data_IF_477144126515
#
_entry.id   IF_477144126515
#
_cell.length_a   1.000
_cell.length_b   1.000
_cell.length_c   1.000
_cell.angle_alpha   90.00
_cell.angle_beta   90.00
_cell.angle_gamma   90.00
#
_symmetry.space_group_name_H-M   'P 1'
#
loop_
_entity.id
_entity.type
_entity.pdbx_description
1 polymer ?
#
# COMPACT_ATOMS: atom_id res chain seq x y z
N UNK A 1 22.40 -6.77 -45.50
CA UNK A 1 21.52 -6.05 -44.76
C UNK A 1 20.48 -6.28 -44.24
N UNK A 2 19.96 -7.71 -44.53
CA UNK A 2 18.42 -8.00 -43.27
C UNK A 2 19.25 -8.39 -41.94
N UNK A 3 20.31 -8.95 -41.75
CA UNK A 3 20.74 -9.18 -40.82
C UNK A 3 21.08 -8.21 -39.68
N UNK A 4 21.53 -6.71 -40.59
CA UNK A 4 21.98 -5.87 -39.12
C UNK A 4 20.77 -5.68 -38.59
N UNK A 5 19.25 -5.10 -39.27
CA UNK A 5 17.89 -5.13 -38.90
C UNK A 5 17.47 -6.02 -37.84
N UNK A 6 18.19 -7.33 -37.96
CA UNK A 6 17.93 -8.55 -36.98
C UNK A 6 18.49 -8.40 -35.82
N UNK A 7 20.02 -8.01 -35.59
CA UNK A 7 20.86 -7.32 -34.60
C UNK A 7 20.29 -6.42 -33.81
N UNK A 8 20.13 -5.24 -34.63
CA UNK A 8 19.54 -3.95 -34.01
C UNK A 8 18.09 -4.25 -33.42
N UNK A 9 17.26 -4.85 -33.94
CA UNK A 9 15.81 -5.35 -33.20
C UNK A 9 15.86 -6.29 -32.46
N UNK A 10 17.29 -7.21 -32.06
CA UNK A 10 17.54 -8.11 -30.33
C UNK A 10 18.27 -7.11 -29.84
N UNK A 11 19.11 -6.32 -29.96
CA UNK A 11 19.61 -5.45 -29.08
C UNK A 11 18.36 -4.36 -28.59
N UNK A 12 17.78 -3.57 -29.49
CA UNK A 12 16.39 -3.08 -28.98
C UNK A 12 15.44 -3.68 -28.17
N UNK A 13 15.47 -4.80 -28.03
CA UNK A 13 14.40 -5.70 -27.36
C UNK A 13 15.30 -6.31 -25.96
N UNK A 14 16.43 -6.33 -26.23
CA UNK A 14 17.46 -6.64 -25.15
C UNK A 14 17.43 -5.36 -23.97
N UNK A 15 17.68 -4.16 -24.28
CA UNK A 15 17.36 -2.82 -23.66
C UNK A 15 16.25 -2.62 -23.48
N UNK A 16 14.81 -2.76 -24.01
CA UNK A 16 13.44 -2.62 -23.93
C UNK A 16 13.13 -3.90 -22.54
N UNK A 17 14.05 -5.17 -22.66
CA UNK A 17 13.59 -5.65 -21.58
C UNK A 17 14.17 -5.86 -20.14
N UNK A 18 15.92 -4.99 -20.20
CA UNK A 18 16.60 -4.58 -19.55
C UNK A 18 15.80 -3.05 -18.76
N UNK A 19 15.14 -1.97 -19.18
CA UNK A 19 14.96 -1.19 -18.50
C UNK A 19 13.29 -1.23 -18.10
N UNK A 20 12.58 -2.14 -18.95
CA UNK A 20 11.36 -3.09 -18.02
C UNK A 20 11.63 -3.65 -17.06
N UNK A 21 12.65 -4.36 -16.56
CA UNK A 21 13.20 -5.00 -15.22
C UNK A 21 13.42 -4.08 -14.14
N UNK A 22 14.40 -3.39 -14.94
CA UNK A 22 15.12 -2.10 -13.88
C UNK A 22 13.87 -1.04 -13.25
N UNK A 23 12.87 -0.77 -13.97
CA UNK A 23 11.41 -0.06 -13.68
C UNK A 23 10.89 -0.83 -12.88
N UNK A 24 10.15 -2.32 -12.89
CA UNK A 24 9.55 -3.03 -12.17
C UNK A 24 10.43 -3.35 -10.79
N UNK A 25 11.90 -3.42 -10.92
CA UNK A 25 12.49 -3.60 -9.59
C UNK A 25 12.40 -2.66 -8.81
N UNK A 26 12.26 -1.12 -9.40
CA UNK A 26 12.65 0.36 -8.59
C UNK A 26 11.35 0.41 -8.28
N UNK A 27 9.82 -0.23 -8.61
CA UNK A 27 8.21 0.19 -8.47
C UNK A 27 8.45 -0.74 -7.52
N UNK A 28 8.57 -2.48 -7.29
CA UNK A 28 8.67 -2.95 -6.39
C UNK A 28 9.49 -2.89 -5.04
N UNK A 29 10.54 -1.99 -5.11
CA UNK A 29 10.96 -2.01 -3.56
C UNK A 29 10.63 -0.88 -3.12
N UNK A 30 10.16 0.60 -3.73
CA UNK A 30 9.46 1.54 -3.57
C UNK A 30 8.06 0.86 -2.56
N UNK A 31 7.23 -0.21 -3.09
CA UNK A 31 6.23 -0.73 -3.09
C UNK A 31 6.05 -1.72 -1.15
N UNK A 32 7.14 -2.30 -1.50
CA UNK A 32 7.82 -3.08 -0.15
C UNK A 32 8.09 -1.71 0.73
N UNK A 33 9.05 -1.00 0.79
CA UNK A 33 9.34 -0.39 1.41
C UNK A 33 7.72 0.32 2.42
N UNK A 34 7.35 0.87 1.40
CA UNK A 34 5.59 1.42 2.22
C UNK A 34 5.01 0.13 3.27
N UNK A 35 4.97 -0.70 2.74
CA UNK A 35 4.16 -1.85 3.49
C UNK A 35 5.42 -2.40 4.40
N UNK A 36 6.27 -2.26 4.87
CA UNK A 36 7.42 -3.05 5.65
C UNK A 36 6.97 -1.84 6.68
N UNK A 37 7.04 -0.27 6.24
CA UNK A 37 6.12 0.51 7.38
C UNK A 37 5.58 -0.26 8.17
N UNK A 38 4.33 -0.06 7.45
CA UNK A 38 3.14 -0.80 8.10
C UNK A 38 3.31 -1.99 8.56
N UNK A 39 4.05 -2.75 8.18
CA UNK A 39 3.72 -3.92 9.25
C UNK A 39 5.08 -3.78 10.41
N UNK A 40 6.36 -3.28 10.22
CA UNK A 40 7.07 -2.69 11.57
C UNK A 40 6.29 -2.05 11.94
N UNK A 41 5.12 -0.94 12.54
CA UNK A 41 4.13 -0.63 13.22
C UNK A 41 3.70 -0.77 13.94
N UNK A 42 2.78 -1.96 12.95
CA UNK A 42 1.63 -2.44 13.84
C UNK A 42 2.09 -3.98 13.92
N UNK A 43 3.24 -4.20 14.04
CA UNK A 43 4.20 -5.52 15.01
C UNK A 43 4.21 -4.69 16.59
N UNK A 44 4.54 -3.22 16.55
CA UNK A 44 5.14 -2.33 17.49
C UNK A 44 3.91 -2.42 18.40
N UNK A 45 3.08 -1.97 17.42
CA UNK A 45 1.81 -1.58 18.44
C UNK A 45 1.01 -3.07 19.03
N UNK A 46 0.90 -3.73 18.24
CA UNK A 46 0.39 -5.31 19.24
C UNK A 46 1.49 -5.28 20.09
N UNK A 47 2.57 -5.42 20.31
CA UNK A 47 3.47 -5.72 21.37
C UNK A 47 2.78 -4.83 22.64
N UNK A 48 3.33 -3.58 22.60
CA UNK A 48 2.77 -2.26 22.95
C UNK A 48 1.47 -2.93 24.18
N UNK A 49 0.27 -2.96 23.05
CA UNK A 49 -0.75 -3.37 23.69
C UNK A 49 -0.62 -4.60 24.37
N UNK A 50 -0.04 -5.74 24.10
CA UNK A 50 0.16 -6.43 24.91
C UNK A 50 1.45 -6.62 26.89
N UNK A 51 2.10 -5.17 26.44
CA UNK A 51 2.87 -4.96 27.10
C UNK A 51 1.84 -4.24 28.13
N UNK A 52 1.62 -2.90 28.00
CA UNK A 52 0.30 -2.09 29.09
C UNK A 52 -0.93 -2.82 29.18
N UNK A 53 -1.82 -3.81 28.89
CA UNK A 53 -2.77 -4.28 29.25
C UNK A 53 -2.56 -4.93 30.64
N UNK A 54 -0.93 -4.85 30.91
CA UNK A 54 -0.32 -5.64 32.62
C UNK A 54 -0.67 -4.61 33.53
N UNK A 55 -0.73 -3.66 32.91
CA UNK A 55 -0.40 -2.42 33.95
C UNK A 55 -1.87 -1.98 34.10
N UNK A 56 -2.39 -1.26 35.31
CA UNK A 56 -3.97 -0.82 35.81
C UNK A 56 -4.03 0.56 35.03
N UNK A 57 -3.39 1.76 34.50
CA UNK A 57 -2.95 2.86 33.95
C UNK A 57 -2.67 2.98 32.47
N UNK A 58 -2.36 1.36 32.01
CA UNK A 58 -1.80 1.02 30.63
C UNK A 58 -2.86 0.53 29.79
N UNK A 59 -3.89 0.35 30.66
CA UNK A 59 -4.61 0.14 29.38
C UNK A 59 -5.81 1.70 28.89
N UNK A 60 -5.26 2.72 29.27
CA UNK A 60 -5.99 3.76 28.73
C UNK A 60 -5.15 4.06 27.70
N UNK A 61 -3.70 3.40 27.50
CA UNK A 61 -2.80 3.35 25.93
C UNK A 61 -3.65 2.71 25.03
N UNK A 62 -4.13 1.67 25.22
CA UNK A 62 -4.44 1.29 24.38
C UNK A 62 -5.09 1.39 23.12
N UNK A 63 -6.19 2.21 23.00
CA UNK A 63 -6.57 3.07 22.18
C UNK A 63 -5.84 4.19 21.18
N UNK A 64 -4.72 4.18 21.61
CA UNK A 64 -3.58 5.23 20.74
C UNK A 64 -2.76 4.51 20.19
N UNK A 65 -2.19 3.33 20.65
CA UNK A 65 -1.51 2.34 19.68
C UNK A 65 -2.48 1.85 18.44
N UNK A 66 -3.97 1.03 18.84
CA UNK A 66 -5.02 0.97 18.09
C UNK A 66 -5.05 1.87 16.79
N UNK A 67 -4.67 3.40 17.24
CA UNK A 67 -5.37 4.17 16.41
C UNK A 67 -3.99 4.54 15.79
N UNK A 68 -2.60 4.45 16.10
CA UNK A 68 -1.12 4.50 15.28
C UNK A 68 -1.19 3.39 14.22
N UNK A 69 -1.78 1.85 14.91
CA UNK A 69 -1.83 1.20 13.61
C UNK A 69 -2.37 0.76 12.41
N UNK A 70 -3.78 1.65 12.66
CA UNK A 70 -4.76 2.07 12.09
C UNK A 70 -4.39 3.41 10.98
N UNK A 71 -3.87 4.17 11.34
CA UNK A 71 -2.69 5.41 10.58
C UNK A 71 -2.12 5.08 10.00
N UNK A 72 -1.06 3.95 10.52
CA UNK A 72 0.24 3.42 9.65
C UNK A 72 -0.22 2.58 8.39
N UNK A 73 -1.26 1.69 8.30
CA UNK A 73 -1.60 0.53 7.30
C UNK A 73 -2.05 1.83 6.51
N UNK A 74 -3.35 2.68 7.30
CA UNK A 74 -3.85 3.69 5.99
C UNK A 74 -2.91 4.65 5.42
N UNK A 75 -2.12 4.81 6.07
CA UNK A 75 -0.97 5.71 4.80
C UNK A 75 0.37 4.90 4.41
N UNK A 76 -0.16 3.53 4.48
CA UNK A 76 0.69 2.79 3.63
C UNK A 76 0.02 2.34 1.97
N UNK A 77 -1.46 2.45 2.69
CA UNK A 77 -2.69 1.73 1.37
C UNK A 77 -2.55 3.48 0.16
N UNK A 78 -2.01 4.69 1.07
CA UNK A 78 -2.23 5.46 0.42
C UNK A 78 -1.39 5.55 -0.01
N UNK A 79 -0.05 5.37 -0.23
CA UNK A 79 0.96 5.64 -0.32
C UNK A 79 1.22 4.68 -1.96
N UNK A 80 0.68 3.26 -1.69
CA UNK A 80 0.75 2.29 -2.75
C UNK A 80 -0.50 2.95 -3.77
N UNK A 81 -1.21 3.60 -3.57
CA UNK A 81 -2.23 3.74 -4.87
C UNK A 81 -1.67 5.20 -5.22
N UNK A 82 -0.98 6.10 -4.53
CA UNK A 82 -0.34 7.37 -5.18
C UNK A 82 0.52 7.08 -6.16
N UNK A 83 1.42 6.03 -5.81
CA UNK A 83 2.45 5.39 -6.25
C UNK A 83 2.22 4.58 -8.09
N UNK A 84 0.92 3.93 -7.40
CA UNK A 84 0.33 2.97 -8.75
C UNK A 84 -0.22 4.25 -9.82
N UNK A 85 -0.58 5.22 -9.07
CA UNK A 85 -0.93 6.28 -10.35
C UNK A 85 0.19 7.22 -10.62
N UNK A 86 0.81 7.14 -9.58
CA UNK A 86 1.71 8.11 -10.84
C UNK A 86 3.39 7.24 -10.00
N UNK A 87 4.18 6.40 -10.95
CA UNK A 87 4.96 5.79 -10.96
C UNK A 87 6.30 6.56 -10.73
N UNK A 88 6.46 7.45 -11.64
CA UNK A 88 7.39 8.67 -11.89
C UNK A 88 7.60 9.30 -10.88
N UNK A 89 6.57 9.63 -10.03
CA UNK A 89 6.89 10.97 -9.02
C UNK A 89 7.48 10.18 -8.06
N UNK A 90 8.41 11.99 -7.51
CA UNK A 90 9.61 11.45 -6.37
C UNK A 90 8.82 11.23 -5.20
N UNK A 91 9.52 10.00 -4.28
CA UNK A 91 9.09 9.31 -2.79
C UNK A 91 8.92 10.56 -2.06
N UNK A 92 9.24 11.44 -1.78
CA UNK A 92 8.85 12.69 -1.06
C UNK A 92 7.77 13.40 -1.46
N UNK A 93 7.05 13.43 -2.61
CA UNK A 93 5.83 13.76 -2.95
C UNK A 93 4.61 12.86 -2.84
N UNK A 94 4.98 11.90 -2.91
CA UNK A 94 3.95 10.30 -2.56
C UNK A 94 3.76 10.56 -0.95
N UNK A 95 4.98 10.38 -0.34
CA UNK A 95 4.35 10.62 1.07
C UNK A 95 3.81 11.85 1.71
N UNK A 96 4.17 13.15 0.83
CA UNK A 96 3.43 14.43 1.19
C UNK A 96 1.84 14.20 0.81
N UNK A 97 1.84 13.28 0.19
CA UNK A 97 0.44 13.67 -0.27
C UNK A 97 -0.24 12.57 0.71
N UNK A 98 0.21 11.37 0.50
CA UNK A 98 -0.62 10.23 1.53
C UNK A 98 -0.72 10.68 2.81
N UNK A 99 0.30 11.11 3.00
CA UNK A 99 0.12 11.72 4.69
C UNK A 99 -1.38 13.14 4.94
N UNK A 100 -1.32 13.82 3.79
CA UNK A 100 -2.80 14.29 3.76
C UNK A 100 -3.78 14.22 3.30
N UNK A 101 -3.66 13.09 2.79
CA UNK A 101 -5.15 11.96 2.44
C UNK A 101 -5.34 11.03 3.55
N UNK A 102 -4.21 10.43 4.77
CA UNK A 102 -4.58 9.99 5.24
C UNK A 102 -5.42 10.77 6.47
N UNK A 103 -4.84 12.30 6.81
CA UNK A 103 -5.51 12.76 8.04
C UNK A 103 -6.90 13.52 7.32
N UNK A 104 -6.42 14.03 6.18
CA UNK A 104 -7.88 14.86 5.88
C UNK A 104 -8.78 14.57 5.51
N UNK A 105 -8.71 13.46 4.74
CA UNK A 105 -9.49 11.77 4.40
C UNK A 105 -10.11 11.08 5.29
N UNK A 106 -9.61 11.07 6.67
CA UNK A 106 -9.79 10.02 7.24
C UNK A 106 -10.68 9.01 7.13
N UNK A 107 -12.07 9.27 6.90
CA UNK A 107 -13.11 8.28 6.43
C UNK A 107 -12.84 7.68 5.39
N UNK A 108 -12.34 7.91 4.41
CA UNK A 108 -11.68 6.71 3.06
C UNK A 108 -10.73 6.23 3.41
N UNK A 109 -9.63 6.60 3.87
CA UNK A 109 -8.86 6.01 4.52
C UNK A 109 -8.83 4.80 5.96
N UNK A 110 -9.78 5.00 6.29
CA UNK A 110 -10.80 4.26 7.37
C UNK A 110 -11.19 2.85 6.63
N UNK A 111 -12.25 3.50 5.45
CA UNK A 111 -12.45 2.23 4.57
C UNK A 111 -11.99 1.64 3.99
N UNK A 112 -10.71 2.25 3.17
CA UNK A 112 -9.56 1.22 3.39
C UNK A 112 -9.12 0.40 3.98
N UNK A 113 -8.68 1.10 5.41
CA UNK A 113 -8.16 0.06 6.75
C UNK A 113 -9.35 -1.03 6.61
N UNK A 114 -10.16 -0.64 6.80
CA UNK A 114 -11.31 -1.82 7.31
C UNK A 114 -11.68 -2.84 6.02
N UNK A 115 -11.48 -2.48 4.78
CA UNK A 115 -11.92 -3.48 3.59
C UNK A 115 -10.30 -4.38 3.46
N UNK A 116 -9.42 -3.79 4.17
CA UNK A 116 -8.12 -4.58 4.31
C UNK A 116 -8.08 -5.47 5.71
N UNK A 117 -8.30 -4.77 6.53
CA UNK A 117 -8.53 -5.83 7.66
C UNK A 117 -9.74 -7.18 7.63
N UNK A 118 -10.64 -6.42 6.63
CA UNK A 118 -12.02 -7.69 6.40
C UNK A 118 -11.87 -8.65 5.69
N UNK A 119 -10.25 -8.27 4.67
CA UNK A 119 -9.47 -9.86 4.02
C UNK A 119 -8.96 -10.53 4.83
N UNK A 120 -8.01 -9.80 5.66
CA UNK A 120 -7.22 -10.71 6.77
C UNK A 120 -8.54 -11.27 7.31
N UNK A 121 -9.23 -10.56 8.11
CA UNK A 121 -10.62 -11.72 8.89
C UNK A 121 -10.95 -12.81 8.08
N UNK A 122 -11.67 -12.81 6.81
CA UNK A 122 -12.05 -13.88 5.78
C UNK A 122 -11.09 -14.62 5.63
N UNK A 123 -9.63 -14.81 5.50
CA UNK A 123 -8.82 -15.71 5.64
C UNK A 123 -8.29 -16.44 6.68
N UNK A 124 -9.00 -16.41 7.74
CA UNK A 124 -9.02 -17.33 8.78
C UNK A 124 -10.55 -18.40 8.76
N UNK A 125 -11.14 -17.52 7.96
CA UNK A 125 -13.27 -18.47 7.64
C UNK A 125 -13.06 -19.07 6.49
N UNK A 126 -12.12 -18.83 5.15
CA UNK A 126 -11.96 -19.34 4.08
C UNK A 126 -11.07 -19.16 3.23
N UNK A 127 -9.73 -19.37 3.28
CA UNK A 127 -8.46 -19.30 3.14
C UNK A 127 -8.63 -19.26 1.79
N UNK A 128 -8.94 -20.09 1.06
CA UNK A 128 -9.00 -21.12 -0.71
C UNK A 128 -9.55 -19.54 -1.56
N UNK A 129 -11.05 -19.42 -1.06
CA UNK A 129 -11.49 -17.46 -1.69
C UNK A 129 -10.64 -16.55 -1.45
N UNK A 130 -10.30 -16.43 -0.74
CA UNK A 130 -9.14 -15.25 0.12
C UNK A 130 -8.11 -15.07 -0.77
N UNK A 131 -7.74 -16.28 -0.82
CA UNK A 131 -6.23 -15.99 -1.27
C UNK A 131 -6.53 -15.91 -3.13
N UNK A 132 -7.34 -16.55 -3.51
CA UNK A 132 -7.31 -16.34 -5.47
C UNK A 132 -8.17 -15.08 -5.65
N UNK A 133 -9.69 -14.46 -5.13
CA UNK A 133 -9.83 -13.34 -5.19
C UNK A 133 -9.73 -12.54 -4.43
N UNK A 134 -9.88 -12.47 -3.36
CA UNK A 134 -9.56 -11.60 -2.29
C UNK A 134 -8.75 -10.42 -2.45
N UNK A 135 -7.53 -10.47 -2.80
CA UNK A 135 -6.74 -9.19 -2.94
C UNK A 135 -7.28 -8.88 -4.14
N UNK A 136 -7.44 -9.50 -5.36
CA UNK A 136 -7.94 -8.55 -6.39
C UNK A 136 -9.06 -7.93 -6.30
N UNK A 137 -10.45 -8.40 -5.79
CA UNK A 137 -11.58 -7.56 -5.24
C UNK A 137 -11.35 -6.28 -4.21
N UNK A 138 -10.30 -6.61 -2.99
CA UNK A 138 -10.18 -5.74 -2.15
C UNK A 138 -9.11 -4.35 -2.93
N UNK A 139 -7.93 -4.88 -3.06
CA UNK A 139 -7.21 -4.00 -3.88
C UNK A 139 -7.87 -2.80 -5.24
N UNK A 140 -8.96 -3.78 -5.77
CA UNK A 140 -9.73 -3.12 -7.05
C UNK A 140 -10.71 -2.17 -6.49
N UNK A 141 -11.52 -2.08 -4.93
CA UNK A 141 -12.19 -1.56 -4.40
C UNK A 141 -11.93 0.02 -3.58
N UNK A 142 -10.22 -0.63 -2.85
CA UNK A 142 -9.52 0.88 -2.55
C UNK A 142 -9.07 1.34 -3.76
N UNK A 143 -8.54 1.13 -4.59
CA UNK A 143 -7.94 1.55 -5.85
C UNK A 143 -10.01 2.52 -6.52
N UNK A 144 -11.24 2.54 -6.17
CA UNK A 144 -12.06 2.97 -6.62
C UNK A 144 -12.25 3.98 -6.28
N UNK A 145 -11.94 3.26 -4.39
CA UNK A 145 -12.28 4.43 -3.56
C UNK A 145 -11.67 5.87 -4.11
N UNK A 146 -10.29 5.62 -3.95
CA UNK A 146 -9.50 6.47 -4.24
C UNK A 146 -9.56 7.51 -5.05
N UNK A 147 -9.92 6.64 -6.51
CA UNK A 147 -9.88 7.32 -7.87
C UNK A 147 -11.03 8.32 -7.52
N UNK A 148 -12.01 8.02 -7.13
CA UNK A 148 -13.47 8.81 -6.46
C UNK A 148 -12.71 9.98 -6.34
N UNK A 149 -12.45 9.61 -5.45
CA UNK A 149 -12.38 10.79 -3.79
C UNK A 149 -11.01 11.82 -5.05
N UNK A 150 -10.00 11.27 -5.49
CA UNK A 150 -8.97 12.56 -6.43
C UNK A 150 -10.16 12.98 -8.04
N UNK A 151 -11.02 12.70 -8.09
CA UNK A 151 -11.71 13.16 -8.85
C UNK A 151 -12.61 14.42 -8.62
N UNK A 152 -13.29 14.30 -7.33
CA UNK A 152 -13.65 15.02 -6.59
C UNK A 152 -13.14 16.73 -6.00
N UNK A 153 -11.53 16.67 -6.25
CA UNK A 153 -10.70 17.36 -5.89
C UNK A 153 -9.81 17.99 -7.20
N UNK A 154 -10.67 18.10 -8.08
CA UNK A 154 -10.12 19.02 -9.64
C UNK A 154 -8.93 19.82 -8.98
N UNK A 155 -8.00 19.18 -8.93
CA UNK A 155 -6.55 20.11 -8.86
C UNK A 155 -6.08 19.76 -10.98
#
# INVERSE_FOLDING_TARGET
>A
MIGMTEELAKEKSFSSVRLFIKTFRRFWLKGFFYWLFAWIVSVIAIFDCFFFIRFSYGKWLIPLFVLLACLSVSFSINCWYFQVRNPASKPNQVLRIAFYYTLKKWYVSLLDFLLLTSLFLFFFVKPQWCILLGPSIVFGLIYFNNRKLMRTMDL
#
